data_IF_424626256803
#
_entry.id   IF_424626256803
#
_cell.length_a   1.000
_cell.length_b   1.000
_cell.length_c   1.000
_cell.angle_alpha   90.00
_cell.angle_beta   90.00
_cell.angle_gamma   90.00
#
_symmetry.space_group_name_H-M   'P 1'
#
loop_
_entity.id
_entity.type
_entity.pdbx_description
1 polymer ?
#
# COMPACT_ATOMS: atom_id res chain seq x y z
N UNK A 1 4.49 -5.59 31.23
CA UNK A 1 4.02 -4.41 29.71
C UNK A 1 3.31 -3.64 30.13
N UNK A 2 3.02 -2.64 29.84
CA UNK A 2 2.00 -1.18 30.72
C UNK A 2 0.79 -1.61 29.36
N UNK A 3 -0.42 -1.69 30.10
CA UNK A 3 -1.22 -0.96 28.78
C UNK A 3 -1.83 0.29 29.28
N UNK A 4 -2.19 1.16 27.91
CA UNK A 4 -2.79 2.51 28.11
C UNK A 4 -4.11 2.57 27.77
N UNK A 5 -4.98 2.91 28.02
CA UNK A 5 -6.43 3.23 27.55
C UNK A 5 -6.92 4.39 26.52
N UNK A 6 -7.18 4.46 25.42
CA UNK A 6 -7.42 5.94 24.81
C UNK A 6 -9.15 5.46 24.52
N UNK A 7 -9.96 6.69 24.87
CA UNK A 7 -11.22 6.55 24.56
C UNK A 7 -11.99 7.52 24.05
N UNK A 8 -13.26 7.55 23.48
CA UNK A 8 -13.92 8.73 23.16
C UNK A 8 -14.62 9.68 24.63
N UNK A 9 -14.44 8.88 25.65
CA UNK A 9 -14.89 9.44 26.48
C UNK A 9 -14.38 9.37 27.84
N UNK A 10 -13.83 7.71 27.52
CA UNK A 10 -13.13 6.95 29.11
C UNK A 10 -11.85 6.73 28.98
N UNK A 11 -11.12 6.35 29.78
CA UNK A 11 -9.45 6.17 29.58
C UNK A 11 -8.40 6.58 29.62
N UNK A 12 -7.22 6.59 29.98
CA UNK A 12 -5.62 6.91 30.31
C UNK A 12 -5.46 8.70 29.90
N UNK A 13 -6.24 8.52 28.33
CA UNK A 13 -6.40 9.44 27.04
C UNK A 13 -7.56 9.68 26.88
N UNK A 14 -8.62 10.47 26.62
CA UNK A 14 -9.68 10.67 26.32
C UNK A 14 -9.46 12.08 24.84
N UNK A 15 -10.39 11.43 24.55
CA UNK A 15 -10.60 12.29 22.75
C UNK A 15 -11.17 11.75 21.61
N UNK A 16 -11.39 12.19 20.99
CA UNK A 16 -12.29 11.54 19.07
C UNK A 16 -11.09 11.90 18.11
N UNK A 17 -9.59 12.46 18.37
CA UNK A 17 -8.85 12.56 17.74
C UNK A 17 -7.56 12.03 17.48
N UNK A 18 -6.69 11.92 16.48
CA UNK A 18 -4.94 11.38 16.45
C UNK A 18 -4.51 11.97 17.42
N UNK A 19 -4.90 12.89 18.03
CA UNK A 19 -3.60 13.44 18.98
C UNK A 19 -3.72 12.57 20.89
N UNK A 20 -4.80 12.35 21.21
CA UNK A 20 -5.38 11.11 22.29
C UNK A 20 -4.47 9.89 22.19
N UNK A 21 -4.24 9.59 20.87
CA UNK A 21 -3.98 8.16 20.43
C UNK A 21 -2.45 8.59 20.35
N UNK A 22 -1.81 9.24 19.77
CA UNK A 22 -0.45 9.80 19.64
C UNK A 22 0.32 9.82 21.30
N UNK A 23 -0.19 10.28 22.12
CA UNK A 23 0.08 10.88 23.54
C UNK A 23 0.25 8.95 23.94
N UNK A 24 -0.92 8.64 23.99
CA UNK A 24 -0.84 7.22 24.49
C UNK A 24 0.06 6.14 23.97
N UNK A 25 0.79 6.69 22.87
CA UNK A 25 1.83 5.88 22.00
C UNK A 25 3.21 6.18 22.57
N UNK A 26 3.11 7.47 22.65
CA UNK A 26 4.38 8.10 23.03
C UNK A 26 4.73 7.56 24.74
N UNK A 27 3.32 7.67 25.32
CA UNK A 27 3.75 7.32 26.95
C UNK A 27 4.08 5.63 26.92
N UNK A 28 3.56 4.84 26.23
CA UNK A 28 3.74 3.23 26.23
C UNK A 28 5.55 3.61 26.27
N UNK A 29 5.81 4.37 24.51
CA UNK A 29 6.85 4.00 24.25
C UNK A 29 8.38 4.93 24.84
N UNK A 30 7.97 6.08 25.77
CA UNK A 30 8.77 6.60 26.77
C UNK A 30 9.37 5.21 27.88
N UNK A 31 8.03 4.38 28.33
CA UNK A 31 8.50 2.97 29.25
C UNK A 31 9.11 1.97 28.54
N UNK A 32 9.81 2.01 27.27
CA UNK A 32 9.91 0.61 27.15
C UNK A 32 9.32 0.44 25.88
N UNK A 33 8.26 0.49 25.69
CA UNK A 33 7.13 -0.20 25.15
C UNK A 33 5.77 -0.70 25.57
N UNK A 34 4.61 -1.25 25.03
CA UNK A 34 3.26 -1.76 25.97
C UNK A 34 2.32 -1.79 25.00
N UNK A 35 1.10 -1.59 25.19
CA UNK A 35 -0.25 -1.81 24.50
C UNK A 35 -0.93 -0.79 25.03
N UNK A 36 -1.45 -0.12 23.65
CA UNK A 36 -2.55 0.94 23.55
C UNK A 36 -3.66 0.51 23.06
N UNK A 37 -4.51 0.69 24.00
CA UNK A 37 -5.80 -0.30 24.14
C UNK A 37 -7.05 0.93 23.14
N UNK A 38 -7.43 0.98 21.46
CA UNK A 38 -7.97 2.14 21.23
C UNK A 38 -9.81 1.29 21.80
N UNK A 39 -10.37 1.96 22.30
CA UNK A 39 -12.08 1.85 22.70
C UNK A 39 -13.42 1.84 21.54
N UNK A 40 -13.92 1.28 21.36
CA UNK A 40 -15.20 1.46 20.47
C UNK A 40 -15.08 2.95 20.00
N UNK A 41 -14.87 3.66 18.85
CA UNK A 41 -15.44 4.70 18.50
C UNK A 41 -14.86 5.61 17.18
N UNK A 42 -15.37 6.76 16.23
CA UNK A 42 -14.37 7.06 15.43
C UNK A 42 -13.60 8.13 16.08
N UNK A 43 -11.69 8.21 15.90
CA UNK A 43 -11.05 8.85 15.79
C UNK A 43 -11.05 9.86 14.70
N UNK A 44 -11.11 10.78 14.35
CA UNK A 44 -10.92 11.76 13.35
C UNK A 44 -9.14 12.33 13.21
N UNK A 45 -8.68 11.68 12.07
CA UNK A 45 -7.38 12.26 11.89
C UNK A 45 -6.78 13.54 11.11
N UNK A 46 -6.01 14.37 11.96
CA UNK A 46 -5.42 15.18 10.94
C UNK A 46 -4.47 15.59 10.67
N UNK A 47 -3.48 14.05 11.52
CA UNK A 47 -2.44 14.05 10.94
C UNK A 47 -2.31 12.56 11.15
N UNK A 48 -1.15 11.45 10.51
CA UNK A 48 -0.54 10.33 10.94
C UNK A 48 -0.50 9.75 12.28
N UNK A 49 -1.31 9.01 13.16
CA UNK A 49 -0.79 8.14 14.23
C UNK A 49 0.98 7.09 14.05
N UNK A 50 1.77 7.82 14.77
CA UNK A 50 2.71 7.53 14.21
C UNK A 50 3.26 6.54 15.09
N UNK A 51 3.87 5.44 14.61
CA UNK A 51 4.11 4.52 15.41
C UNK A 51 5.36 4.65 16.03
N UNK A 52 5.42 3.53 17.15
CA UNK A 52 6.75 3.91 18.00
C UNK A 52 7.34 2.19 18.23
N UNK A 53 8.47 2.29 18.56
CA UNK A 53 9.42 0.93 18.58
C UNK A 53 8.11 0.51 20.09
N UNK A 54 8.66 -1.07 19.65
CA UNK A 54 8.12 -1.81 20.54
C UNK A 54 6.19 -1.59 21.37
N UNK A 55 5.77 -0.70 20.39
CA UNK A 55 4.36 -0.59 21.30
C UNK A 55 3.07 -1.23 19.82
N UNK A 56 2.25 -2.17 20.73
CA UNK A 56 1.18 -2.29 20.52
C UNK A 56 0.27 -1.50 20.46
N UNK A 57 -0.55 -1.31 18.83
CA UNK A 57 -1.90 -0.52 18.68
C UNK A 57 -3.08 -1.31 18.37
N UNK A 58 -4.02 -1.26 19.28
CA UNK A 58 -5.11 -2.42 19.09
C UNK A 58 -6.22 -1.44 19.40
N UNK A 59 -7.55 -1.91 18.51
CA UNK A 59 -8.88 -1.48 18.42
C UNK A 59 -9.88 -2.29 19.11
N UNK A 60 -10.94 -2.46 18.78
CA UNK A 60 -11.94 -3.41 18.92
C UNK A 60 -12.68 -4.17 17.54
N UNK A 61 -11.79 -4.40 16.46
CA UNK A 61 -12.53 -4.68 15.27
C UNK A 61 -12.97 -3.93 14.64
N UNK A 62 -13.86 -4.00 13.54
CA UNK A 62 -14.84 -2.78 12.99
C UNK A 62 -15.41 -1.93 13.87
N UNK A 63 -15.77 -1.88 14.66
CA UNK A 63 -15.96 -0.81 15.97
C UNK A 63 -14.96 0.21 16.41
N UNK A 64 -13.45 0.05 16.02
CA UNK A 64 -12.59 1.19 16.51
C UNK A 64 -12.19 1.79 15.00
N UNK A 65 -13.10 3.06 14.50
CA UNK A 65 -12.35 3.62 13.24
C UNK A 65 -11.64 4.82 13.30
N UNK A 66 -10.54 4.72 12.36
CA UNK A 66 -9.34 5.75 12.80
C UNK A 66 -10.09 6.46 11.35
N UNK A 67 -10.79 7.84 11.35
CA UNK A 67 -11.32 8.04 9.49
C UNK A 67 -9.95 9.31 10.12
N UNK A 68 -9.99 9.49 8.44
CA UNK A 68 -8.96 10.78 8.21
C UNK A 68 -10.15 12.40 7.82
N UNK A 69 -10.03 13.23 8.28
CA UNK A 69 -10.54 14.35 8.28
C UNK A 69 -10.40 14.99 6.42
N UNK A 70 -11.45 15.81 6.17
CA UNK A 70 -11.83 16.26 4.60
C UNK A 70 -10.57 16.96 4.05
N UNK A 71 -10.37 17.00 3.04
CA UNK A 71 -9.33 17.74 2.21
C UNK A 71 -8.98 19.41 2.33
N UNK A 72 -7.60 19.24 2.49
CA UNK A 72 -7.73 21.17 2.31
C UNK A 72 -6.39 20.65 1.41
N UNK A 73 -6.76 21.96 0.56
CA UNK A 73 -5.52 21.77 -0.52
C UNK A 73 -5.71 23.53 -1.02
N UNK A 74 -4.08 24.16 -1.04
CA UNK A 74 -3.88 25.30 -1.97
C UNK A 74 -3.13 25.33 -3.01
N UNK A 75 -2.75 26.32 -3.76
CA UNK A 75 -1.76 26.45 -5.02
C UNK A 75 -0.69 27.31 -3.78
N UNK A 76 0.43 27.35 -3.65
CA UNK A 76 1.67 28.54 -4.15
C UNK A 76 1.53 29.74 -4.00
N UNK A 77 1.16 30.62 -3.19
CA UNK A 77 1.54 32.21 -3.36
C UNK A 77 2.96 32.39 -3.87
N UNK A 78 3.73 32.13 -3.27
CA UNK A 78 5.49 31.88 -3.23
C UNK A 78 5.99 30.85 -4.07
N UNK A 79 6.88 30.62 -4.49
CA UNK A 79 7.42 29.41 -4.63
C UNK A 79 8.31 29.11 -3.71
N UNK A 80 8.38 27.69 -3.12
CA UNK A 80 8.55 26.57 -2.05
C UNK A 80 10.06 26.08 -2.45
N UNK A 81 11.52 26.96 -1.95
CA UNK A 81 12.88 26.59 -2.45
C UNK A 81 13.05 25.57 -1.22
N UNK A 82 14.26 24.83 -2.02
CA UNK A 82 15.07 23.64 -1.45
C UNK A 82 16.07 24.30 0.11
N UNK A 83 15.49 23.32 0.94
CA UNK A 83 15.52 23.18 2.69
C UNK A 83 15.06 23.98 3.17
N UNK A 84 14.01 25.30 3.00
CA UNK A 84 13.38 25.82 3.05
C UNK A 84 12.19 24.60 4.68
N UNK A 85 11.22 25.30 5.30
CA UNK A 85 10.60 24.94 6.34
C UNK A 85 9.29 25.70 6.10
N UNK A 86 8.83 26.83 5.33
CA UNK A 86 7.87 27.56 5.54
C UNK A 86 7.29 27.10 3.60
N UNK A 87 6.11 27.58 3.43
CA UNK A 87 5.42 27.72 2.47
C UNK A 87 4.62 28.87 2.55
N UNK A 88 3.71 29.79 1.45
CA UNK A 88 3.31 31.22 1.42
C UNK A 88 2.45 30.10 0.26
N UNK A 89 0.61 30.34 0.91
CA UNK A 89 -0.19 29.59 0.16
C UNK A 89 -1.22 30.86 -0.48
N UNK A 90 -1.87 30.55 -1.49
CA UNK A 90 -2.56 31.38 -1.79
C UNK A 90 -3.55 31.81 -0.75
N UNK A 91 -4.28 30.34 -0.34
CA UNK A 91 -5.77 30.58 0.74
C UNK A 91 -5.17 29.22 1.77
N UNK A 92 -4.95 30.14 2.76
CA UNK A 92 -5.04 29.55 4.41
C UNK A 92 -5.58 28.90 4.66
N UNK A 93 -7.01 28.24 4.44
CA UNK A 93 -8.34 28.68 5.20
C UNK A 93 -8.11 26.59 4.95
N UNK A 94 -8.45 26.40 6.45
CA UNK A 94 -8.90 25.06 6.78
C UNK A 94 -7.61 24.25 7.06
N UNK A 95 -6.20 24.79 7.34
CA UNK A 95 -5.10 24.62 7.22
C UNK A 95 -5.18 25.19 8.84
N UNK A 96 -4.21 24.09 9.84
CA UNK A 96 -3.83 24.60 11.12
C UNK A 96 -2.94 23.80 11.45
N UNK A 97 -2.27 24.37 12.89
CA UNK A 97 -1.12 23.37 13.17
C UNK A 97 -1.47 21.95 13.84
N UNK A 98 -0.42 21.33 13.34
CA UNK A 98 -0.52 19.53 13.88
C UNK A 98 -1.33 19.31 12.60
N UNK A 99 -1.66 19.38 12.07
CA UNK A 99 -1.96 19.15 10.07
C UNK A 99 -0.62 18.39 9.44
N UNK A 100 -0.98 17.34 8.94
CA UNK A 100 -0.35 16.35 8.08
C UNK A 100 -0.07 17.00 6.70
N UNK A 101 0.72 17.31 6.15
CA UNK A 101 0.68 18.31 4.38
C UNK A 101 1.52 17.18 3.68
N UNK A 102 1.39 17.39 3.10
CA UNK A 102 2.34 17.10 1.45
C UNK A 102 2.45 18.65 0.85
N UNK A 103 3.60 18.55 0.19
CA UNK A 103 4.25 19.43 -0.74
C UNK A 103 4.51 19.41 -1.59
N UNK A 104 4.32 19.98 -2.96
CA UNK A 104 4.81 18.78 -4.36
C UNK A 104 3.99 20.49 -5.74
N UNK A 105 4.74 19.69 -6.34
CA UNK A 105 4.98 20.47 -8.16
C UNK A 105 4.65 19.30 -8.70
N UNK A 106 3.94 19.43 -10.21
CA UNK A 106 3.80 18.41 -11.56
C UNK A 106 5.19 17.41 -11.67
N UNK A 107 6.50 18.21 -11.45
CA UNK A 107 7.80 17.78 -11.31
C UNK A 107 8.05 16.66 -10.36
N UNK A 108 7.52 16.67 -8.81
CA UNK A 108 7.51 16.19 -8.81
C UNK A 108 7.50 14.69 -8.42
N UNK A 109 7.29 13.56 -7.19
CA UNK A 109 6.50 12.62 -7.03
C UNK A 109 7.63 11.62 -6.39
N UNK A 110 6.58 10.54 -5.52
CA UNK A 110 7.49 9.72 -4.61
C UNK A 110 8.03 10.13 -3.91
N UNK A 111 9.45 10.15 -3.56
CA UNK A 111 10.56 10.41 -2.87
C UNK A 111 10.61 12.01 -2.76
N UNK A 112 10.55 12.85 -4.11
CA UNK A 112 10.82 14.11 -4.06
C UNK A 112 9.74 15.21 -3.67
N UNK A 113 8.46 14.66 -3.27
CA UNK A 113 6.87 15.26 -2.33
C UNK A 113 7.64 15.01 -1.23
N UNK A 114 7.61 16.37 -0.36
CA UNK A 114 7.75 16.82 1.38
C UNK A 114 6.36 16.34 1.78
N UNK A 115 6.52 15.44 2.81
CA UNK A 115 5.55 15.10 3.78
C UNK A 115 6.10 15.94 5.35
N UNK A 116 5.19 16.64 6.01
CA UNK A 116 5.57 17.36 6.65
C UNK A 116 4.12 17.69 7.61
N UNK A 117 4.76 18.06 9.05
CA UNK A 117 3.60 18.66 9.57
C UNK A 117 3.84 20.32 9.97
N UNK A 118 2.45 21.12 9.67
CA UNK A 118 1.73 22.32 10.00
C UNK A 118 2.25 22.32 11.42
N UNK A 119 3.63 23.32 11.98
CA UNK A 119 3.88 23.90 13.43
C UNK A 119 3.21 25.07 13.76
N UNK A 120 3.36 25.84 12.40
CA UNK A 120 2.47 27.33 12.79
C UNK A 120 1.84 27.68 11.48
N UNK A 121 0.62 28.39 11.57
CA UNK A 121 -0.09 28.94 10.41
C UNK A 121 0.04 30.72 10.81
N UNK A 122 0.34 31.61 10.06
CA UNK A 122 1.10 32.70 10.21
C UNK A 122 0.27 33.49 8.87
N UNK A 123 -1.09 33.95 8.75
CA UNK A 123 -1.13 34.52 7.83
C UNK A 123 -1.29 33.72 6.79
N UNK A 124 -0.75 33.96 5.42
CA UNK A 124 -0.47 33.10 4.24
C UNK A 124 0.55 31.91 4.29
N UNK A 125 1.11 32.06 5.55
CA UNK A 125 2.47 31.26 5.63
C UNK A 125 2.41 30.16 6.77
N UNK A 126 2.15 28.80 6.12
CA UNK A 126 2.17 27.47 7.05
C UNK A 126 3.92 27.35 7.15
N UNK A 127 4.09 27.36 8.62
CA UNK A 127 5.72 27.04 8.79
C UNK A 127 5.43 25.12 9.24
N UNK A 128 6.81 24.64 8.76
CA UNK A 128 6.35 23.35 9.11
C UNK A 128 8.06 22.24 9.75
N UNK A 129 7.68 21.31 10.37
CA UNK A 129 8.40 20.60 11.08
C UNK A 129 9.65 20.06 10.24
N UNK A 130 9.63 19.94 9.01
CA UNK A 130 10.72 19.19 7.80
C UNK A 130 11.04 20.47 6.89
N UNK A 131 12.25 20.42 6.24
CA UNK A 131 12.90 21.17 5.13
C UNK A 131 12.04 20.35 3.77
N UNK A 132 12.31 21.20 2.52
CA UNK A 132 11.83 20.96 1.03
C UNK A 132 13.35 19.79 0.73
N UNK A 133 12.30 19.00 0.11
CA UNK A 133 13.69 17.88 -0.46
C UNK A 133 13.84 18.32 -1.86
N UNK A 134 13.51 19.59 -2.28
CA UNK A 134 13.32 20.30 -3.62
C UNK A 134 12.80 21.27 -3.88
N UNK A 135 13.18 22.06 -4.99
CA UNK A 135 12.84 23.48 -5.35
C UNK A 135 11.08 23.01 -5.93
N UNK A 136 10.22 23.82 -5.42
CA UNK A 136 8.90 23.13 -5.61
C UNK A 136 8.18 25.13 -6.11
N UNK A 137 8.21 24.69 -7.63
CA UNK A 137 7.68 25.58 -8.42
C UNK A 137 6.01 26.15 -8.58
N UNK A 138 5.70 27.15 -7.96
CA UNK A 138 4.18 27.77 -8.08
C UNK A 138 3.82 27.39 -9.78
N UNK A 139 4.46 27.98 -10.52
CA UNK A 139 3.96 28.22 -12.16
C UNK A 139 4.24 26.69 -12.78
N UNK A 140 4.34 25.59 -12.27
CA UNK A 140 4.57 24.05 -12.41
C UNK A 140 3.56 23.21 -11.11
N UNK A 141 2.45 23.43 -10.92
CA UNK A 141 1.59 23.32 -10.04
C UNK A 141 1.57 23.02 -8.96
N UNK A 142 2.58 24.24 -7.88
CA UNK A 142 3.01 24.15 -6.80
C UNK A 142 2.24 24.33 -5.90
N UNK A 143 1.51 22.73 -4.77
CA UNK A 143 0.73 22.50 -4.30
C UNK A 143 0.68 22.13 -2.96
N UNK A 144 -0.14 22.67 -1.71
CA UNK A 144 0.12 22.00 -0.26
C UNK A 144 -1.33 21.43 0.11
N UNK A 145 -1.62 20.51 0.36
CA UNK A 145 -2.58 19.54 0.65
C UNK A 145 -2.73 18.85 1.79
N UNK A 146 -3.66 18.51 2.47
CA UNK A 146 -3.82 18.09 3.85
C UNK A 146 -2.80 16.06 3.40
N UNK A 147 -1.81 15.78 2.56
CA UNK A 147 -1.72 14.39 2.31
C UNK A 147 -1.04 14.17 3.30
N UNK A 148 -1.29 13.16 4.12
CA UNK A 148 -0.95 12.20 5.48
C UNK A 148 -1.12 10.69 5.32
N UNK A 149 -0.21 9.76 5.30
CA UNK A 149 -0.74 8.17 5.66
C UNK A 149 -1.66 8.21 7.34
N UNK A 150 -2.65 7.36 7.10
CA UNK A 150 -3.32 7.58 8.76
C UNK A 150 -2.70 6.95 9.69
N UNK A 151 -2.28 5.91 9.22
CA UNK A 151 -0.93 5.07 10.32
C UNK A 151 -0.07 5.40 9.82
N UNK A 152 1.25 5.16 10.29
CA UNK A 152 2.62 5.56 9.76
C UNK A 152 3.45 4.99 10.73
N UNK A 153 4.19 4.24 10.31
CA UNK A 153 6.14 3.84 11.19
C UNK A 153 7.29 4.66 10.72
N UNK A 154 7.97 5.43 10.65
CA UNK A 154 9.03 5.87 10.02
C UNK A 154 10.17 5.18 11.18
N UNK A 155 11.12 4.44 10.55
CA UNK A 155 12.43 4.32 11.27
C UNK A 155 11.86 3.48 12.62
N UNK A 156 10.78 2.42 12.24
CA UNK A 156 10.56 1.92 13.58
C UNK A 156 10.37 -0.06 13.74
N UNK A 157 10.49 -0.28 14.85
CA UNK A 157 10.73 -1.69 15.33
C UNK A 157 9.99 -2.21 15.84
N UNK A 158 9.59 -3.25 15.73
CA UNK A 158 8.98 -4.43 16.36
C UNK A 158 7.34 -3.79 16.81
N UNK A 159 6.63 -2.93 15.99
CA UNK A 159 5.92 -2.17 16.64
C UNK A 159 4.31 -3.17 15.67
N UNK A 160 3.26 -3.15 16.57
CA UNK A 160 2.25 -3.88 15.54
C UNK A 160 0.71 -2.99 15.54
N UNK A 161 0.11 -3.16 14.65
CA UNK A 161 -1.01 -2.85 14.79
C UNK A 161 -1.92 -4.05 14.69
N UNK A 162 -3.19 -3.60 15.33
CA UNK A 162 -4.30 -5.44 15.10
C UNK A 162 -5.93 -4.23 15.61
N UNK A 163 -6.41 -5.44 14.57
CA UNK A 163 -8.05 -4.92 15.10
C UNK A 163 -8.89 -4.27 14.79
N UNK A 164 -8.69 -2.91 13.93
CA UNK A 164 -8.94 -1.74 13.69
C UNK A 164 -9.17 -1.07 12.03
N UNK A 165 -9.94 -0.23 11.82
CA UNK A 165 -10.80 0.35 10.89
C UNK A 165 -9.79 1.16 10.49
N UNK A 166 -8.93 1.68 9.07
CA UNK A 166 -8.65 2.63 8.59
C UNK A 166 -9.80 3.22 7.52
N UNK A 167 -10.67 4.37 7.62
CA UNK A 167 -11.51 4.90 6.65
C UNK A 167 -10.72 6.39 6.06
N UNK A 168 -10.29 5.92 5.02
CA UNK A 168 -9.30 7.60 4.24
C UNK A 168 -10.35 8.54 3.61
N UNK A 169 -11.76 8.42 3.98
CA UNK A 169 -12.71 9.55 3.13
C UNK A 169 -12.10 10.01 1.54
N UNK A 170 -12.36 8.82 1.27
CA UNK A 170 -11.91 9.39 -0.08
C UNK A 170 -12.38 10.23 -0.97
N UNK A 171 -14.25 10.40 -1.04
CA UNK A 171 -14.90 11.03 -1.34
C UNK A 171 -14.59 13.11 -0.65
N UNK A 172 -13.89 12.90 0.85
CA UNK A 172 -13.16 14.17 0.79
C UNK A 172 -11.66 14.88 0.80
N UNK A 173 -11.53 13.83 0.10
CA UNK A 173 -9.58 13.66 0.21
C UNK A 173 -9.75 13.81 -1.65
N UNK A 174 -9.62 14.99 -2.43
CA UNK A 174 -9.38 14.53 -4.00
C UNK A 174 -8.36 14.53 -4.56
N UNK A 175 -6.84 14.73 -3.42
CA UNK A 175 -6.04 15.26 -4.00
C UNK A 175 -5.13 13.57 -3.55
N UNK A 176 -4.80 12.93 -4.52
CA UNK A 176 -3.90 11.55 -4.46
C UNK A 176 -2.60 11.91 -3.78
N UNK A 177 -2.47 10.81 -2.35
CA UNK A 177 -0.93 10.53 -1.84
C UNK A 177 -0.47 9.56 -2.88
N UNK A 178 1.35 9.92 -3.26
CA UNK A 178 1.88 8.88 -3.69
C UNK A 178 2.46 7.74 -2.65
N UNK A 179 1.96 6.62 -3.46
CA UNK A 179 2.35 5.09 -2.32
C UNK A 179 3.94 4.86 -1.91
N UNK A 180 5.13 5.84 -2.44
CA UNK A 180 6.33 5.64 -1.85
C UNK A 180 5.95 6.52 -0.42
N UNK A 181 5.52 7.57 -0.22
CA UNK A 181 6.02 8.25 0.56
C UNK A 181 4.54 8.22 1.72
N UNK A 182 3.45 7.38 1.49
CA UNK A 182 2.13 7.35 2.27
C UNK A 182 0.94 6.35 1.33
N UNK A 183 0.18 5.85 2.33
CA UNK A 183 -0.10 4.72 2.30
C UNK A 183 -1.83 4.85 3.48
N UNK A 184 -2.33 4.00 3.13
CA UNK A 184 -3.83 4.06 3.92
C UNK A 184 -2.95 3.28 5.15
N UNK A 185 -2.38 2.51 5.73
CA UNK A 185 -1.03 1.69 6.77
C UNK A 185 0.22 2.28 5.95
N UNK A 186 0.88 2.89 6.75
CA UNK A 186 2.38 3.00 5.28
C UNK A 186 3.59 2.65 6.74
N UNK A 187 4.56 2.02 6.40
CA UNK A 187 5.99 1.88 6.93
C UNK A 187 7.03 2.02 6.28
N UNK A 188 8.27 2.85 6.82
CA UNK A 188 9.47 2.92 5.87
C UNK A 188 10.08 2.97 6.67
N UNK A 189 11.55 2.23 6.26
CA UNK A 189 12.87 1.81 7.28
C UNK A 189 12.28 1.23 8.33
N UNK A 190 11.31 0.32 8.43
CA UNK A 190 11.06 -0.59 9.86
C UNK A 190 11.22 -1.78 9.71
N UNK A 191 11.19 -2.44 10.61
CA UNK A 191 11.76 -3.98 10.85
C UNK A 191 11.05 -4.54 11.96
N UNK A 192 10.52 -6.06 11.66
CA UNK A 192 9.96 -6.66 12.30
C UNK A 192 8.54 -6.37 12.77
N UNK A 193 7.53 -5.33 12.41
CA UNK A 193 6.27 -4.94 11.96
C UNK A 193 5.47 -5.95 11.95
N UNK A 194 4.50 -5.61 12.51
CA UNK A 194 2.99 -6.49 11.69
C UNK A 194 1.80 -5.73 12.01
N UNK A 195 0.76 -5.88 11.21
CA UNK A 195 -0.64 -5.68 10.80
C UNK A 195 -1.35 -6.49 10.46
N UNK A 196 -2.27 -6.85 11.26
CA UNK A 196 -3.29 -7.92 10.93
C UNK A 196 -4.53 -7.52 11.48
N UNK A 197 -5.27 -8.57 11.30
CA UNK A 197 -6.93 -8.28 11.24
C UNK A 197 -7.21 -6.84 11.84
N UNK A 198 -7.22 -5.83 10.33
CA UNK A 198 -7.55 -4.40 10.14
C UNK A 198 -7.84 -4.72 8.59
N UNK A 199 -8.99 -3.55 8.68
CA UNK A 199 -9.85 -3.17 7.50
C UNK A 199 -9.12 -1.81 6.66
N UNK A 200 -8.42 -1.70 5.78
CA UNK A 200 -8.58 -0.13 4.74
C UNK A 200 -9.94 -0.10 4.10
N UNK A 201 -10.46 1.00 3.93
CA UNK A 201 -11.60 1.65 2.99
C UNK A 201 -11.25 2.99 2.42
N UNK A 202 -11.85 2.82 1.20
CA UNK A 202 -12.00 4.57 0.68
C UNK A 202 -10.90 5.65 0.94
N UNK A 203 -9.56 5.07 0.17
CA UNK A 203 -8.65 6.28 0.72
C UNK A 203 -8.48 6.16 -0.59
N UNK A 204 -7.99 7.52 -0.67
CA UNK A 204 -6.96 8.33 -2.04
C UNK A 204 -5.51 8.07 -2.35
N UNK A 205 -5.33 6.87 -2.55
CA UNK A 205 -3.79 6.81 -2.48
C UNK A 205 -3.38 5.15 -2.77
N UNK A 206 -2.44 4.40 -1.51
CA UNK A 206 -2.75 2.97 -1.50
C UNK A 206 -2.57 2.68 -0.60
N UNK A 207 -2.88 1.07 -0.53
CA UNK A 207 -3.45 0.49 0.65
C UNK A 207 -2.43 0.34 1.65
N UNK A 208 -2.19 -0.79 1.77
CA UNK A 208 -0.78 -1.29 2.86
C UNK A 208 0.35 -1.16 2.22
N UNK A 209 0.98 0.03 2.70
CA UNK A 209 2.12 -0.22 1.39
C UNK A 209 3.60 0.63 2.97
N UNK A 210 4.43 -0.43 2.14
CA UNK A 210 5.87 -0.55 3.08
C UNK A 210 7.17 -0.27 1.91
N UNK A 211 8.04 0.68 2.81
CA UNK A 211 8.86 0.70 1.35
C UNK A 211 10.63 0.43 2.43
N UNK A 212 11.69 0.14 1.89
CA UNK A 212 12.82 -0.36 2.55
C UNK A 212 12.59 -1.25 3.82
N UNK A 213 12.00 -2.33 3.95
CA UNK A 213 11.90 -2.40 5.10
C UNK A 213 12.19 -3.88 5.37
N UNK A 214 12.07 -4.45 6.57
CA UNK A 214 12.56 -6.12 6.56
C UNK A 214 11.38 -6.42 7.57
N UNK A 215 11.31 -7.90 7.41
CA UNK A 215 10.37 -8.85 7.93
C UNK A 215 9.24 -8.28 8.26
N UNK A 216 8.66 -7.72 7.92
CA UNK A 216 7.10 -7.36 8.01
C UNK A 216 6.11 -8.27 7.43
N UNK A 217 5.07 -8.38 8.44
CA UNK A 217 3.86 -9.29 8.53
C UNK A 217 2.26 -8.75 8.35
N UNK A 218 1.90 -8.79 7.36
CA UNK A 218 0.69 -8.37 7.37
C UNK A 218 -0.61 -9.44 7.33
N UNK A 219 -1.36 -9.94 7.46
CA UNK A 219 -2.10 -10.79 7.95
C UNK A 219 -3.41 -10.79 7.89
N UNK A 220 -4.49 -11.45 7.53
CA UNK A 220 -5.59 -10.97 7.75
C UNK A 220 -6.52 -9.70 7.59
N UNK A 221 -5.91 -8.97 7.01
CA UNK A 221 -6.41 -7.64 6.65
C UNK A 221 -7.16 -7.39 5.02
N UNK A 222 -7.71 -6.82 5.30
CA UNK A 222 -9.10 -6.74 4.04
C UNK A 222 -8.71 -5.09 3.47
N UNK A 223 -8.49 -4.54 2.29
CA UNK A 223 -7.96 -3.69 1.11
C UNK A 223 -8.90 -3.47 0.37
N UNK A 224 -9.67 -1.77 0.08
CA UNK A 224 -11.01 -2.24 -0.78
C UNK A 224 -11.19 -0.75 -1.04
N UNK A 225 -11.75 -0.41 -2.14
CA UNK A 225 -12.07 0.82 -2.59
C UNK A 225 -11.13 1.70 -2.88
N UNK A 226 -9.58 1.54 -2.58
CA UNK A 226 -8.41 2.03 -2.78
C UNK A 226 -8.20 3.00 -4.48
N UNK A 227 -7.97 3.98 -4.36
CA UNK A 227 -7.77 4.83 -5.59
C UNK A 227 -6.29 4.05 -6.70
N UNK A 228 -5.48 3.79 -5.62
CA UNK A 228 -4.04 2.87 -5.93
C UNK A 228 -4.24 1.58 -6.06
N UNK A 229 -2.40 1.52 -5.62
CA UNK A 229 -2.43 -0.12 -5.49
C UNK A 229 -3.27 -0.82 -3.88
N UNK A 230 -3.59 -1.91 -3.62
CA UNK A 230 -3.83 -2.00 -2.61
C UNK A 230 -3.09 -2.81 -1.57
N UNK A 231 -2.45 -3.74 -1.63
CA UNK A 231 -1.00 -4.77 -1.01
C UNK A 231 0.57 -3.98 -1.81
N UNK A 232 0.88 -3.26 -1.02
CA UNK A 232 2.23 -2.32 -1.49
C UNK A 232 3.09 -2.47 -1.02
N UNK A 233 3.85 -4.07 -1.25
CA UNK A 233 5.36 -4.03 -0.65
C UNK A 233 6.14 -3.33 -1.41
N UNK A 234 7.05 -2.44 -1.39
CA UNK A 234 7.47 -1.68 -1.68
C UNK A 234 9.40 -1.75 -2.09
N UNK A 235 10.15 -0.90 -2.21
CA UNK A 235 11.48 -0.47 -2.79
C UNK A 235 12.11 -1.37 -1.62
N UNK A 236 13.07 -2.03 -1.91
CA UNK A 236 14.01 -2.65 -1.46
C UNK A 236 13.44 -3.32 -0.03
N UNK A 237 12.32 -3.96 0.07
CA UNK A 237 11.91 -4.38 1.25
C UNK A 237 12.45 -6.24 1.19
N UNK A 238 12.56 -6.99 2.04
CA UNK A 238 13.03 -8.01 1.89
C UNK A 238 12.47 -8.72 3.23
N UNK A 239 12.16 -9.72 3.15
CA UNK A 239 11.37 -11.30 4.02
C UNK A 239 9.65 -10.66 4.27
N UNK A 240 9.47 -9.88 3.66
CA UNK A 240 8.03 -10.08 3.85
C UNK A 240 6.46 -11.12 4.03
N UNK A 241 6.09 -10.92 5.36
CA UNK A 241 5.21 -11.94 4.62
C UNK A 241 3.79 -11.51 4.74
N UNK A 242 2.83 -11.84 3.80
CA UNK A 242 1.19 -11.35 3.10
C UNK A 242 0.82 -12.16 3.30
N UNK A 243 -0.63 -12.66 4.26
CA UNK A 243 -1.23 -14.13 4.41
C UNK A 243 -2.27 -13.51 4.78
N UNK A 244 -3.35 -14.32 4.48
CA UNK A 244 -4.96 -14.57 4.21
C UNK A 244 -5.37 -13.17 4.40
N UNK A 245 -5.05 -12.36 3.39
CA UNK A 245 -5.48 -10.57 3.23
C UNK A 245 -6.68 -10.91 2.10
N UNK A 246 -7.24 -9.80 1.86
CA UNK A 246 -7.85 -9.34 0.89
C UNK A 246 -7.47 -8.47 0.29
N UNK A 247 -7.83 -7.76 -0.90
CA UNK A 247 -7.10 -6.87 -2.07
C UNK A 247 -8.41 -6.83 -2.90
N UNK A 248 -9.16 -5.89 -2.93
CA UNK A 248 -10.17 -6.03 -3.71
C UNK A 248 -11.00 -4.84 -4.40
N UNK A 249 -11.64 -4.19 -5.23
CA UNK A 249 -12.16 -3.24 -5.79
C UNK A 249 -11.48 -2.00 -5.64
N UNK A 250 -10.06 -2.37 -5.75
CA UNK A 250 -9.42 -1.09 -5.91
C UNK A 250 -9.12 -0.52 -7.50
N UNK A 251 -8.84 0.55 -8.03
CA UNK A 251 -8.80 1.56 -8.82
C UNK A 251 -7.67 0.50 -9.93
N UNK A 252 -6.59 0.48 -8.79
CA UNK A 252 -5.49 -0.10 -9.60
C UNK A 252 -5.23 -1.77 -9.67
N UNK A 253 -3.77 -2.13 -9.07
CA UNK A 253 -3.57 -3.92 -8.82
C UNK A 253 -4.00 -3.79 -7.44
N UNK A 254 -4.34 -5.11 -7.67
CA UNK A 254 -4.64 -6.12 -6.42
C UNK A 254 -3.56 -5.88 -5.13
N UNK A 255 -2.49 -6.42 -5.55
CA UNK A 255 -0.97 -6.50 -4.95
C UNK A 255 0.40 -6.66 -6.40
N UNK A 256 0.84 -5.27 -5.75
CA UNK A 256 1.96 -4.60 -6.65
C UNK A 256 3.35 -4.87 -5.81
N UNK A 257 4.45 -5.62 -6.38
CA UNK A 257 5.69 -5.69 -5.80
C UNK A 257 6.50 -4.47 -6.55
N UNK A 258 6.51 -3.51 -5.89
CA UNK A 258 7.61 -2.56 -6.57
C UNK A 258 9.43 -2.31 -5.84
N UNK A 259 10.10 -2.82 -7.13
CA UNK A 259 11.46 -2.41 -7.03
C UNK A 259 12.15 -3.14 -5.85
N UNK A 260 12.46 -4.12 -6.32
CA UNK A 260 13.31 -5.49 -5.08
C UNK A 260 12.78 -5.72 -4.33
N UNK A 261 11.77 -6.04 -3.88
CA UNK A 261 11.07 -7.35 -3.32
C UNK A 261 11.69 -8.16 -2.98
N UNK A 262 12.34 -8.95 -2.78
CA UNK A 262 12.97 -10.26 -2.46
C UNK A 262 12.42 -11.01 -1.27
N UNK A 263 12.82 -12.59 -1.77
CA UNK A 263 12.44 -14.01 -0.40
C UNK A 263 11.02 -13.39 0.57
N UNK A 264 9.74 -13.05 -0.14
CA UNK A 264 8.83 -12.83 0.58
C UNK A 264 7.88 -14.10 0.17
N UNK A 265 7.21 -14.33 1.18
CA UNK A 265 6.12 -15.02 1.26
C UNK A 265 4.78 -14.64 1.13
N UNK A 266 4.18 -14.69 -0.05
CA UNK A 266 3.04 -14.31 -0.42
C UNK A 266 1.64 -15.40 -0.37
N UNK A 267 0.70 -15.61 0.73
CA UNK A 267 -0.13 -16.89 1.11
C UNK A 267 -1.54 -17.08 1.75
N UNK A 268 -2.23 -17.33 0.42
CA UNK A 268 -3.66 -17.53 0.92
C UNK A 268 -4.06 -16.68 0.69
N UNK A 269 -4.11 -15.55 -0.20
CA UNK A 269 -4.56 -14.12 -0.22
C UNK A 269 -5.80 -14.12 -0.61
N UNK A 270 -6.80 -13.21 -1.27
CA UNK A 270 -7.45 -13.16 -1.88
C UNK A 270 -7.70 -11.94 -3.01
N UNK A 271 -7.00 -12.13 -4.41
CA UNK A 271 -7.12 -10.44 -5.07
C UNK A 271 -8.17 -10.42 -6.47
N UNK A 272 -9.34 -9.72 -5.74
CA UNK A 272 -10.22 -9.81 -6.38
C UNK A 272 -10.91 -8.30 -7.03
N UNK A 273 -11.21 -8.59 -8.31
CA UNK A 273 -11.98 -7.59 -8.58
C UNK A 273 -11.41 -5.75 -8.88
N UNK A 274 -10.27 -6.24 -8.82
CA UNK A 274 -9.47 -5.25 -9.04
C UNK A 274 -9.16 -4.14 -10.40
N UNK A 275 -9.66 -3.03 -10.68
CA UNK A 275 -9.60 -2.14 -11.62
C UNK A 275 -8.14 -2.60 -13.11
N UNK A 276 -7.02 -3.54 -12.53
CA UNK A 276 -6.06 -3.83 -13.20
C UNK A 276 -5.59 -5.16 -13.21
N UNK A 277 -4.28 -5.15 -12.70
CA UNK A 277 -3.77 -6.69 -12.36
C UNK A 277 -4.48 -6.91 -10.94
N UNK A 278 -4.35 -8.56 -10.89
CA UNK A 278 -4.58 -8.98 -9.41
C UNK A 278 -3.25 -9.14 -8.64
N UNK A 279 -2.08 -9.67 -9.30
CA UNK A 279 -1.26 -9.35 -9.07
C UNK A 279 0.29 -8.74 -10.11
N UNK A 280 1.06 -7.81 -9.67
CA UNK A 280 2.35 -7.42 -10.47
C UNK A 280 3.54 -7.55 -10.22
N UNK A 281 4.75 -8.06 -10.57
CA UNK A 281 5.50 -8.39 -10.28
C UNK A 281 6.68 -7.58 -11.40
N UNK A 282 7.88 -6.90 -10.86
CA UNK A 282 8.93 -6.65 -12.26
C UNK A 282 10.25 -5.99 -11.47
N UNK A 283 10.28 -5.45 -11.74
CA UNK A 283 12.31 -4.42 -10.87
C UNK A 283 12.69 -5.19 -10.16
N UNK A 284 13.59 -6.33 -10.10
CA UNK A 284 14.23 -6.99 -9.35
C UNK A 284 13.33 -7.38 -8.19
N UNK A 285 11.85 -7.74 -8.13
CA UNK A 285 11.45 -8.46 -7.53
C UNK A 285 11.57 -9.85 -7.39
N UNK A 286 12.42 -10.69 -6.78
CA UNK A 286 13.12 -11.77 -7.12
C UNK A 286 12.88 -13.14 -5.52
N UNK A 287 13.08 -14.26 -6.51
CA UNK A 287 13.25 -15.17 -5.09
C UNK A 287 12.07 -15.10 -4.47
N UNK A 288 10.84 -15.04 -4.47
CA UNK A 288 9.35 -14.29 -3.47
C UNK A 288 8.81 -16.08 -4.15
N UNK A 289 8.13 -16.64 -2.82
CA UNK A 289 6.64 -17.49 -3.11
C UNK A 289 5.16 -16.88 -3.08
N UNK A 290 4.68 -17.35 -4.30
CA UNK A 290 3.03 -17.26 -4.37
C UNK A 290 2.38 -18.17 -3.99
N UNK A 291 1.69 -18.37 -2.97
CA UNK A 291 1.14 -20.09 -2.45
C UNK A 291 -0.30 -19.86 -1.91
N UNK A 292 -0.96 -21.01 -2.77
CA UNK A 292 -2.22 -21.04 -2.29
C UNK A 292 -3.14 -19.15 -2.43
N UNK A 293 -2.53 -18.50 -3.56
CA UNK A 293 -3.57 -17.24 -3.31
C UNK A 293 -5.01 -17.58 -4.64
N UNK A 294 -5.89 -16.75 -4.77
CA UNK A 294 -7.01 -16.72 -5.02
C UNK A 294 -6.87 -15.23 -6.01
N UNK A 295 -7.33 -15.59 -7.65
CA UNK A 295 -6.40 -14.03 -8.35
C UNK A 295 -7.99 -14.14 -9.58
N UNK A 296 -9.52 -13.54 -8.98
CA UNK A 296 -10.33 -13.66 -9.92
C UNK A 296 -10.65 -12.34 -10.54
N UNK A 297 -11.27 -12.00 -11.46
CA UNK A 297 -12.48 -11.32 -12.02
C UNK A 297 -11.36 -9.94 -12.12
N UNK A 298 -10.02 -9.91 -11.99
CA UNK A 298 -9.28 -8.69 -12.01
C UNK A 298 -9.64 -8.04 -13.42
N UNK A 299 -9.64 -6.80 -13.90
CA UNK A 299 -10.25 -5.97 -15.13
C UNK A 299 -8.91 -5.97 -16.04
N UNK A 300 -7.45 -6.87 -15.93
CA UNK A 300 -6.78 -7.04 -16.98
C UNK A 300 -6.36 -8.55 -16.67
N UNK A 301 -4.63 -8.42 -16.31
CA UNK A 301 -4.16 -10.06 -15.87
C UNK A 301 -4.38 -10.61 -14.71
N UNK A 302 -4.51 -11.88 -14.71
CA UNK A 302 -4.62 -12.37 -13.06
C UNK A 302 -3.52 -11.96 -12.68
N UNK A 303 -2.04 -12.23 -12.62
CA UNK A 303 -0.44 -12.07 -12.94
C UNK A 303 0.14 -11.93 -14.18
N UNK A 304 0.94 -10.57 -13.49
CA UNK A 304 1.12 -9.99 -14.56
C UNK A 304 3.04 -9.45 -13.99
N UNK A 305 4.29 -10.07 -14.72
CA UNK A 305 5.63 -10.35 -15.13
C UNK A 305 5.36 -8.77 -15.93
N UNK A 306 6.28 -7.61 -14.58
CA UNK A 306 6.30 -6.66 -16.23
C UNK A 306 7.38 -6.52 -16.96
N UNK A 307 7.37 -5.92 -18.10
CA UNK A 307 8.16 -5.21 -19.26
C UNK A 307 9.31 -4.76 -19.23
N UNK A 308 10.67 -5.66 -18.21
CA UNK A 308 11.85 -4.71 -17.51
C UNK A 308 12.56 -5.53 -18.53
N UNK A 309 13.72 -4.32 -18.00
CA UNK A 309 15.40 -5.11 -18.71
C UNK A 309 15.91 -6.33 -18.31
N UNK A 310 16.90 -6.77 -18.62
CA UNK A 310 17.43 -7.79 -18.37
C UNK A 310 18.11 -7.45 -16.73
N UNK A 311 18.52 -6.57 -16.55
CA UNK A 311 18.92 -6.38 -15.20
C UNK A 311 18.06 -5.71 -13.89
N UNK A 312 16.95 -6.05 -14.48
CA UNK A 312 15.61 -5.26 -13.98
C UNK A 312 14.63 -6.54 -14.32
N UNK A 313 14.75 -7.17 -14.06
CA UNK A 313 13.82 -8.93 -14.66
C UNK A 313 13.48 -8.76 -13.28
N UNK A 314 12.07 -9.58 -13.30
CA UNK A 314 11.84 -10.25 -11.78
C UNK A 314 11.42 -11.63 -11.46
N UNK A 315 12.70 -12.41 -11.64
CA UNK A 315 13.18 -13.34 -12.41
C UNK A 315 13.17 -14.22 -10.25
N UNK A 316 13.27 -15.86 -11.22
CA UNK A 316 13.47 -16.57 -10.01
C UNK A 316 12.28 -16.99 -9.04
N UNK A 317 10.92 -15.96 -9.16
CA UNK A 317 10.06 -16.13 -8.60
C UNK A 317 9.07 -17.94 -8.64
N UNK A 318 8.34 -18.40 -7.75
CA UNK A 318 7.53 -19.10 -7.70
C UNK A 318 6.42 -18.84 -7.41
N UNK A 319 5.12 -19.53 -8.46
CA UNK A 319 3.65 -19.69 -8.17
C UNK A 319 3.45 -20.62 -8.11
N UNK A 320 2.76 -21.39 -6.86
CA UNK A 320 2.50 -22.97 -6.54
C UNK A 320 0.83 -22.44 -5.74
N UNK A 321 0.16 -23.43 -6.01
CA UNK A 321 -1.10 -24.13 -6.13
C UNK A 321 -1.98 -22.65 -5.72
N UNK A 322 -1.76 -21.61 -6.85
CA UNK A 322 -2.59 -20.33 -6.91
C UNK A 322 -3.78 -21.25 -7.80
N UNK A 323 -5.34 -20.45 -7.60
CA UNK A 323 -5.96 -20.23 -8.13
C UNK A 323 -6.25 -19.13 -8.62
N UNK A 324 -6.25 -18.77 -10.25
CA UNK A 324 -5.94 -17.64 -11.25
C UNK A 324 -7.43 -17.89 -12.26
N UNK A 325 -8.46 -17.46 -12.30
CA UNK A 325 -9.08 -17.29 -12.72
C UNK A 325 -10.59 -16.21 -13.06
N UNK A 326 -10.96 -16.40 -14.29
CA UNK A 326 -12.22 -15.35 -14.81
C UNK A 326 -11.67 -14.05 -15.03
N UNK A 327 -10.43 -13.83 -15.12
CA UNK A 327 -9.75 -12.26 -15.33
C UNK A 327 -9.92 -12.10 -16.66
N UNK A 328 -9.79 -10.56 -16.87
CA UNK A 328 -10.04 -9.85 -18.26
C UNK A 328 -9.47 -10.30 -19.44
N UNK A 329 -7.86 -10.03 -19.08
CA UNK A 329 -7.05 -10.46 -19.48
C UNK A 329 -6.12 -12.37 -19.66
N UNK A 330 -4.82 -11.76 -19.69
CA UNK A 330 -4.62 -13.72 -19.44
C UNK A 330 -4.65 -13.93 -17.76
N UNK A 331 -4.03 -15.20 -17.67
CA UNK A 331 -4.31 -16.12 -16.51
C UNK A 331 -2.84 -15.85 -15.92
N UNK A 332 -1.50 -15.67 -16.00
CA UNK A 332 -0.14 -15.49 -15.96
C UNK A 332 0.04 -14.80 -17.61
N UNK A 333 0.33 -13.63 -17.70
CA UNK A 333 1.32 -12.55 -18.50
C UNK A 333 2.85 -12.36 -18.40
N UNK A 334 3.98 -13.08 -18.91
CA UNK A 334 4.90 -13.17 -18.65
C UNK A 334 5.55 -12.09 -19.88
N UNK A 335 6.32 -10.67 -19.58
CA UNK A 335 6.81 -9.36 -20.26
C UNK A 335 8.26 -9.60 -19.92
N UNK A 336 9.23 -8.93 -20.50
CA UNK A 336 10.38 -8.47 -20.28
C UNK A 336 11.39 -9.27 -20.42
N UNK A 337 12.31 -9.22 -19.87
CA UNK A 337 13.57 -10.12 -20.14
C UNK A 337 13.59 -11.17 -18.45
N UNK A 338 12.19 -11.67 -17.85
CA UNK A 338 11.93 -12.58 -16.80
C UNK A 338 12.56 -13.91 -17.60
N UNK A 339 13.26 -14.42 -16.31
CA UNK A 339 13.74 -15.76 -16.48
C UNK A 339 13.32 -16.79 -15.06
N UNK A 340 13.79 -18.00 -15.24
CA UNK A 340 13.33 -18.89 -13.69
C UNK A 340 12.72 -18.95 -13.20
N UNK A 341 11.01 -18.66 -13.91
CA UNK A 341 9.78 -19.17 -13.22
C UNK A 341 9.52 -20.31 -12.96
N UNK A 342 9.40 -20.58 -11.92
CA UNK A 342 8.51 -22.32 -11.61
C UNK A 342 6.88 -21.51 -11.39
N UNK A 343 6.05 -22.46 -11.95
CA UNK A 343 4.54 -22.05 -12.11
C UNK A 343 3.74 -23.71 -11.48
N UNK A 344 3.94 -24.17 -10.70
CA UNK A 344 3.43 -25.14 -10.20
C UNK A 344 2.11 -25.51 -9.19
N UNK A 345 1.41 -26.41 -9.42
CA UNK A 345 0.27 -26.95 -8.93
C UNK A 345 -0.93 -25.95 -9.29
N UNK A 346 -0.60 -24.95 -10.22
CA UNK A 346 -2.05 -23.83 -10.29
C UNK A 346 -3.13 -24.29 -10.92
N UNK A 347 -4.18 -23.67 -10.64
CA UNK A 347 -5.08 -23.81 -11.67
C UNK A 347 -5.51 -22.43 -12.14
N UNK A 348 -5.46 -22.39 -13.55
CA UNK A 348 -5.77 -21.46 -14.52
C UNK A 348 -6.93 -21.70 -15.67
N UNK A 349 -8.07 -21.04 -15.16
CA UNK A 349 -9.39 -21.39 -16.03
C UNK A 349 -10.32 -20.22 -16.27
N UNK A 350 -10.84 -19.98 -16.99
CA UNK A 350 -12.37 -19.20 -17.38
C UNK A 350 -13.47 -20.11 -16.53
N UNK A 351 -14.35 -19.72 -15.28
CA UNK A 351 -15.48 -20.49 -15.40
C UNK A 351 -16.46 -20.18 -16.22
N UNK A 352 -16.45 -19.52 -16.68
CA UNK A 352 -17.69 -18.55 -17.45
C UNK A 352 -18.30 -20.04 -18.26
N UNK A 353 -19.00 -19.44 -19.75
CA UNK A 353 -19.15 -20.32 -20.63
C UNK A 353 -19.53 -19.42 -21.76
N UNK A 354 -19.26 -20.06 -23.12
CA UNK A 354 -19.58 -19.22 -23.91
C UNK A 354 -18.75 -18.09 -24.22
N UNK A 355 -19.55 -16.78 -24.81
CA UNK A 355 -19.00 -15.40 -25.02
C UNK A 355 -18.85 -14.98 -23.94
N UNK A 356 -18.97 -14.93 -22.76
CA UNK A 356 -18.91 -14.49 -21.11
C UNK A 356 -17.66 -14.91 -20.36
N UNK A 357 -16.58 -15.50 -21.79
CA UNK A 357 -15.36 -16.01 -21.11
C UNK A 357 -14.68 -14.54 -21.50
N UNK A 358 -13.83 -13.97 -20.63
CA UNK A 358 -12.86 -13.23 -20.86
C UNK A 358 -11.31 -13.44 -20.49
N UNK A 359 -11.27 -14.15 -19.86
CA UNK A 359 -9.69 -14.97 -19.83
C UNK A 359 -9.28 -15.85 -20.82
N UNK A 360 -7.96 -14.89 -22.07
CA UNK A 360 -7.92 -15.25 -22.71
C UNK A 360 -6.80 -16.16 -23.30
N UNK A 361 -5.70 -15.99 -22.05
CA UNK A 361 -4.70 -17.18 -22.61
C UNK A 361 -4.29 -17.63 -21.05
N UNK A 362 -4.16 -18.88 -20.73
CA UNK A 362 -3.75 -19.65 -19.37
C UNK A 362 -2.60 -18.81 -18.89
N UNK A 363 -1.23 -19.20 -20.17
CA UNK A 363 0.20 -18.52 -19.58
C UNK A 363 0.77 -18.49 -20.30
N UNK A 364 1.12 -16.62 -20.95
CA UNK A 364 1.04 -16.15 -22.19
C UNK A 364 2.74 -15.75 -21.49
N UNK A 365 3.85 -16.13 -22.76
CA UNK A 365 4.95 -15.75 -22.37
C UNK A 365 5.72 -14.81 -23.56
N UNK A 366 6.30 -13.86 -23.16
CA UNK A 366 6.77 -13.01 -24.09
C UNK A 366 8.38 -13.62 -24.96
N UNK A 367 8.46 -12.81 -26.07
CA UNK A 367 9.80 -13.43 -26.83
C UNK A 367 11.11 -13.22 -25.97
N UNK A 368 11.33 -12.37 -24.94
CA UNK A 368 12.58 -12.28 -24.27
C UNK A 368 12.40 -12.86 -22.75
N UNK A 369 11.27 -13.52 -22.29
CA UNK A 369 11.96 -14.08 -21.27
C UNK A 369 11.88 -15.88 -21.57
N UNK A 370 12.40 -16.51 -20.92
CA UNK A 370 13.08 -17.22 -20.72
C UNK A 370 13.08 -18.39 -19.83
N UNK A 371 13.17 -19.90 -19.73
CA UNK A 371 13.46 -20.50 -18.88
C UNK A 371 11.54 -20.65 -17.70
N UNK A 372 10.63 -20.47 -18.15
CA UNK A 372 9.32 -21.06 -17.30
C UNK A 372 9.19 -21.62 -17.68
N UNK A 373 8.61 -22.82 -16.40
CA UNK A 373 8.63 -24.13 -16.08
C UNK A 373 7.30 -23.95 -15.72
N UNK A 374 5.79 -24.63 -16.56
CA UNK A 374 4.88 -25.43 -15.84
C UNK A 374 4.77 -26.68 -15.50
N UNK A 375 4.60 -26.74 -14.08
CA UNK A 375 4.30 -28.02 -13.48
C UNK A 375 3.18 -28.54 -13.01
N UNK A 376 2.25 -29.48 -13.70
CA UNK A 376 1.27 -30.00 -12.83
C UNK A 376 0.18 -28.67 -13.20
N UNK A 377 0.30 -28.23 -13.71
CA UNK A 377 -0.48 -27.03 -13.73
C UNK A 377 -2.26 -27.58 -14.57
N UNK A 378 -2.95 -27.34 -13.84
CA UNK A 378 -4.39 -27.31 -14.73
C UNK A 378 -4.89 -25.85 -15.32
N UNK A 379 -4.72 -25.85 -16.83
CA UNK A 379 -4.98 -24.87 -17.43
C UNK A 379 -6.21 -25.32 -18.65
N UNK A 380 -7.56 -24.60 -18.45
CA UNK A 380 -8.36 -24.72 -19.04
C UNK A 380 -9.48 -23.81 -19.05
N UNK A 381 -10.61 -23.97 -20.20
CA UNK A 381 -11.47 -23.07 -20.90
C UNK A 381 -11.09 -21.65 -21.14
N UNK A 382 -9.90 -21.71 -21.42
CA UNK A 382 -9.55 -19.77 -21.79
C UNK A 382 -10.36 -19.61 -23.00
N UNK A 383 -10.32 -18.37 -23.77
CA UNK A 383 -10.69 -17.76 -25.07
C UNK A 383 -9.97 -18.13 -26.87
N UNK A 384 -8.65 -18.41 -26.26
CA UNK A 384 -7.46 -18.73 -27.29
C UNK A 384 -7.12 -19.52 -27.10
N UNK A 385 -5.82 -19.65 -25.59
CA UNK A 385 -5.41 -20.78 -25.89
C UNK A 385 -4.90 -21.50 -24.41
N UNK A 386 -4.42 -22.59 -24.04
CA UNK A 386 -3.88 -22.54 -22.82
C UNK A 386 -2.49 -21.96 -22.60
N UNK A 387 -1.89 -22.01 -23.51
CA UNK A 387 -0.33 -21.39 -23.13
C UNK A 387 -0.16 -20.66 -24.79
N UNK A 388 1.19 -19.65 -24.20
CA UNK A 388 1.61 -19.17 -25.36
C UNK A 388 3.00 -18.66 -24.81
N UNK A 389 3.99 -18.85 -26.09
CA UNK A 389 5.61 -18.54 -26.47
C UNK A 389 6.26 -19.55 -25.65
N UNK A 390 7.29 -19.56 -25.08
CA UNK A 390 8.35 -20.54 -24.61
C UNK A 390 7.71 -20.92 -23.44
N UNK A 391 7.06 -22.01 -23.19
CA UNK A 391 7.21 -22.26 -21.72
C UNK A 391 7.24 -24.03 -21.90
N UNK A 392 8.03 -24.31 -20.60
CA UNK A 392 8.44 -26.02 -20.65
C UNK A 392 7.21 -26.56 -19.62
N UNK A 393 6.61 -27.40 -20.43
CA UNK A 393 5.41 -28.34 -19.34
C UNK A 393 6.21 -29.53 -18.99
N UNK A 394 5.85 -29.76 -17.79
CA UNK A 394 6.09 -31.32 -17.49
C UNK A 394 4.97 -31.34 -16.48
#
# INVERSE_FOLDING_TARGET
MIVVKVGPSTGDFVGETNLPIQQAIDAAAARGGGTVELAAGTYTLYNSVLLRRNVRLVGVGSDTILRKCDGVASGFAVDADYGQTKVTVQDPTGFRAGMGVVVKDDRSGGWLDTLATITLVQGNTLHLDRAFVMDYDGDQGGLVYNGFPPVAGFDVDSAVIEGLVVDGNKQGNPVRINGCIGGGYYLHRARNCRIADCVLQDFNGDGISFQITQDIVVERCEVRHITGLGLHPGTGSARPIIRGCKSHHNDEDGFFLCWRVQEGLFENNELTENGRFGLSIGHKDTDNLFLNNVVRGNHSHGVCFRNEKPTNAGSRNTLRGNTIEDNVGNGIHVLGHTTDLLLEDNVLRDTRTGDARTQRIGIWVGEHAARVRAVRNRIENHVEAATWGEVTLA
#
